data_IF_493422616782
#
_entry.id   IF_493422616782
#
_cell.length_a   1.000
_cell.length_b   1.000
_cell.length_c   1.000
_cell.angle_alpha   90.00
_cell.angle_beta   90.00
_cell.angle_gamma   90.00
#
_symmetry.space_group_name_H-M   'P 1'
#
loop_
_entity.id
_entity.type
_entity.pdbx_description
1 polymer ?
#
# COMPACT_ATOMS: atom_id res chain seq x y z
N UNK A 1 -16.38 -7.97 -1.74
CA UNK A 1 -14.90 -8.68 -1.87
C UNK A 1 -15.09 -9.80 0.03
N UNK A 2 -14.73 -11.10 -0.63
CA UNK A 2 -15.27 -12.24 0.40
C UNK A 2 -13.77 -12.54 0.77
N UNK A 3 -13.36 -12.33 2.23
CA UNK A 3 -11.86 -12.78 2.42
C UNK A 3 -11.82 -14.09 2.63
N UNK A 4 -10.76 -14.57 3.00
CA UNK A 4 -10.75 -16.12 3.50
C UNK A 4 -10.22 -16.48 4.69
N UNK A 5 -9.89 -17.26 5.81
CA UNK A 5 -10.34 -17.07 7.10
C UNK A 5 -8.34 -16.84 7.37
N UNK A 6 -7.51 -17.19 6.56
CA UNK A 6 -6.22 -16.87 7.07
C UNK A 6 -5.92 -15.00 6.33
N UNK A 7 -6.84 -14.37 5.73
CA UNK A 7 -6.98 -13.41 5.17
C UNK A 7 -7.46 -12.10 5.83
N UNK A 8 -8.49 -12.98 7.05
CA UNK A 8 -8.66 -11.94 8.02
C UNK A 8 -8.30 -12.01 9.16
N UNK A 9 -7.73 -13.17 9.08
CA UNK A 9 -6.67 -13.43 10.86
C UNK A 9 -5.71 -12.11 10.22
N UNK A 10 -4.82 -12.28 9.12
CA UNK A 10 -3.53 -10.86 8.83
C UNK A 10 -3.80 -9.87 8.95
N UNK A 11 -5.21 -9.61 8.38
CA UNK A 11 -5.89 -8.30 8.35
C UNK A 11 -6.01 -7.29 9.87
N UNK A 12 -6.27 -7.97 10.31
CA UNK A 12 -6.75 -7.74 11.81
C UNK A 12 -5.81 -8.09 12.49
N UNK A 13 -5.15 -8.87 12.73
CA UNK A 13 -3.86 -8.61 13.70
C UNK A 13 -3.83 -7.71 14.05
N UNK A 14 -3.15 -6.81 15.59
CA UNK A 14 -2.81 -5.86 15.90
C UNK A 14 -1.07 -5.79 16.51
N UNK A 15 -0.53 -7.25 15.75
CA UNK A 15 1.07 -6.78 16.32
C UNK A 15 1.28 -5.91 15.77
N UNK A 16 2.57 -5.25 16.14
CA UNK A 16 3.39 -4.61 15.47
C UNK A 16 4.05 -4.74 14.32
N UNK A 17 4.75 -6.16 14.49
CA UNK A 17 5.33 -6.85 13.36
C UNK A 17 4.60 -8.00 12.70
N UNK A 18 4.20 -8.28 11.80
CA UNK A 18 3.38 -9.60 11.20
C UNK A 18 4.49 -10.44 10.43
N UNK A 19 5.09 -11.33 10.56
CA UNK A 19 5.50 -12.34 9.59
C UNK A 19 4.46 -13.57 9.00
N UNK A 20 4.27 -13.50 7.29
CA UNK A 20 3.89 -14.54 7.19
C UNK A 20 4.35 -15.49 6.07
N UNK A 21 4.40 -16.94 6.66
CA UNK A 21 4.76 -18.00 5.74
C UNK A 21 3.43 -18.30 5.20
N UNK A 22 3.45 -18.19 3.63
CA UNK A 22 2.22 -18.69 3.00
C UNK A 22 2.70 -18.91 1.65
N UNK A 23 1.85 -19.77 1.04
CA UNK A 23 2.09 -20.65 -0.20
C UNK A 23 2.03 -19.71 -1.34
N UNK A 24 2.26 -20.03 -2.86
CA UNK A 24 2.09 -18.91 -3.78
C UNK A 24 0.54 -18.97 -4.12
N UNK A 25 0.31 -18.10 -4.91
CA UNK A 25 -1.35 -17.90 -4.91
C UNK A 25 -2.20 -17.88 -4.25
N UNK A 26 -2.16 -17.68 -3.03
CA UNK A 26 -3.11 -17.76 -1.65
C UNK A 26 -4.14 -16.65 -1.92
N UNK A 27 -3.43 -15.61 -2.55
CA UNK A 27 -4.44 -14.63 -2.31
C UNK A 27 -3.81 -13.34 -1.28
N UNK A 28 -1.76 -13.55 -0.61
CA UNK A 28 -1.46 -13.03 0.02
C UNK A 28 -1.42 -11.43 -0.37
N UNK A 29 -1.42 -11.52 -1.87
CA UNK A 29 -1.21 -9.60 -2.40
C UNK A 29 -2.54 -8.84 -1.56
N UNK A 30 -4.03 -9.44 -1.86
CA UNK A 30 -4.95 -8.89 -1.55
C UNK A 30 -5.15 -8.34 -0.08
N UNK A 31 -4.58 -9.45 0.59
CA UNK A 31 -4.64 -9.02 2.01
C UNK A 31 -3.48 -7.59 2.32
N UNK A 32 -2.20 -7.53 1.69
CA UNK A 32 -1.63 -6.66 1.91
C UNK A 32 -2.10 -5.22 1.67
N UNK A 33 -2.40 -5.34 0.08
CA UNK A 33 -3.69 -3.94 -0.30
C UNK A 33 -4.39 -3.78 0.78
N UNK A 34 -5.53 -4.52 0.98
CA UNK A 34 -6.14 -4.35 2.12
C UNK A 34 -5.86 -2.93 3.46
N UNK A 35 -4.79 -3.78 4.24
CA UNK A 35 -3.86 -3.41 4.81
C UNK A 35 -3.28 -2.04 4.61
N UNK A 36 -3.01 -2.04 3.87
CA UNK A 36 -1.85 -0.67 2.83
C UNK A 36 -3.40 -0.11 3.33
N UNK A 37 -3.80 0.49 1.90
CA UNK A 37 -5.18 1.29 2.01
C UNK A 37 -5.80 1.14 3.38
N UNK A 38 -6.32 0.37 4.27
CA UNK A 38 -7.13 0.60 5.31
C UNK A 38 -5.95 1.63 6.23
N UNK A 39 -4.86 1.53 6.52
CA UNK A 39 -3.84 2.00 7.33
C UNK A 39 -3.95 3.48 6.78
N UNK A 40 -3.50 3.58 5.36
CA UNK A 40 -3.26 4.75 4.63
C UNK A 40 -4.71 5.85 5.05
N UNK A 41 -5.81 5.38 4.74
CA UNK A 41 -6.68 6.31 5.19
C UNK A 41 -7.47 6.84 6.15
N UNK A 42 -7.26 5.55 7.47
CA UNK A 42 -7.82 5.77 8.36
C UNK A 42 -6.38 6.88 9.74
N UNK A 43 -5.05 6.87 9.08
CA UNK A 43 -4.56 7.25 10.08
C UNK A 43 -3.77 8.41 9.36
N UNK A 44 -4.03 9.41 10.28
CA UNK A 44 -3.55 10.48 9.65
C UNK A 44 -2.27 10.57 9.52
N UNK A 45 -1.63 11.79 7.90
CA UNK A 45 0.04 11.57 7.81
C UNK A 45 0.43 10.62 7.67
N UNK A 46 0.01 9.16 6.67
CA UNK A 46 0.82 8.04 7.52
C UNK A 46 1.53 7.73 6.06
N UNK A 47 2.72 7.50 6.19
CA UNK A 47 3.66 7.17 5.54
C UNK A 47 3.34 5.36 5.48
N UNK A 48 3.39 4.63 4.12
CA UNK A 48 3.35 3.44 4.07
C UNK A 48 4.16 2.84 2.79
N UNK A 49 5.46 2.16 3.28
CA UNK A 49 6.07 1.80 2.63
C UNK A 49 6.16 0.17 1.80
N UNK A 50 6.01 0.24 0.70
CA UNK A 50 5.97 -1.35 0.15
C UNK A 50 7.58 -1.61 -0.29
N UNK A 51 8.06 -2.42 -0.17
CA UNK A 51 9.60 -3.32 0.09
C UNK A 51 9.22 -4.71 -0.97
N UNK A 52 9.53 -4.51 -1.51
CA UNK A 52 10.23 -5.92 -2.47
C UNK A 52 11.08 -6.42 -2.42
N UNK A 53 11.59 -7.68 -3.38
CA UNK A 53 13.29 -8.12 -4.17
C UNK A 53 13.17 -7.50 -5.34
N UNK A 54 12.33 -6.40 -6.00
CA UNK A 54 12.09 -6.14 -7.35
C UNK A 54 11.11 -4.52 -7.44
N UNK A 55 11.87 -3.95 -8.05
CA UNK A 55 11.44 -2.45 -7.85
C UNK A 55 9.89 -2.72 -8.49
N UNK A 56 9.72 -3.46 -9.97
CA UNK A 56 8.14 -4.04 -10.66
C UNK A 56 7.41 -4.92 -9.53
N UNK A 57 8.11 -5.63 -9.27
CA UNK A 57 6.79 -6.08 -8.33
C UNK A 57 6.58 -5.08 -7.07
N UNK A 58 7.49 -3.97 -6.46
CA UNK A 58 6.68 -3.63 -5.74
C UNK A 58 5.68 -2.20 -6.70
N UNK A 59 6.50 -1.90 -7.68
CA UNK A 59 5.01 -1.31 -8.48
C UNK A 59 4.05 -1.89 -8.49
N UNK A 60 3.65 -3.38 -8.94
CA UNK A 60 2.92 -4.01 -9.30
C UNK A 60 1.62 -4.16 -7.95
N UNK A 61 2.38 -4.04 -6.56
CA UNK A 61 1.24 -3.96 -5.26
C UNK A 61 0.95 -2.63 -5.35
N UNK A 62 1.57 -1.61 -6.08
CA UNK A 62 1.36 -0.32 -5.75
C UNK A 62 0.17 -0.04 -6.40
N UNK A 63 0.35 -0.41 -8.25
CA UNK A 63 -1.07 -0.67 -9.01
C UNK A 63 -2.21 -1.24 -8.49
N UNK A 64 -1.95 -2.36 -7.73
CA UNK A 64 -3.12 -3.22 -7.17
C UNK A 64 -3.65 -2.59 -5.96
N UNK A 65 -3.06 -1.47 -5.55
CA UNK A 65 -3.88 -0.57 -4.82
C UNK A 65 -4.57 0.24 -5.07
N UNK A 66 -4.01 1.24 -6.69
CA UNK A 66 -4.39 1.76 -6.99
C UNK A 66 -5.71 1.01 -7.72
N UNK A 67 -5.90 0.19 -8.42
CA UNK A 67 -7.29 -0.39 -8.86
C UNK A 67 -8.33 -0.99 -7.74
N UNK A 68 -7.70 -0.98 -6.68
CA UNK A 68 -8.56 -1.28 -5.44
C UNK A 68 -9.21 -0.08 -5.02
N UNK A 69 -8.81 1.07 -5.16
CA UNK A 69 -8.98 2.45 -5.09
C UNK A 69 -10.59 2.95 -6.10
N UNK A 70 -9.86 2.71 -7.29
CA UNK A 70 -10.83 2.87 -8.32
C UNK A 70 -11.94 1.98 -8.31
N UNK A 71 -11.76 0.80 -8.11
CA UNK A 71 -13.21 -0.58 -7.76
C UNK A 71 -13.92 0.29 -6.46
N UNK A 72 -13.50 1.15 -5.50
CA UNK A 72 -14.04 1.08 -4.27
C UNK A 72 -14.60 2.77 -4.15
N UNK A 73 -14.51 3.38 -5.17
CA UNK A 73 -14.92 4.89 -5.47
C UNK A 73 -13.93 5.97 -4.41
N UNK A 74 -13.43 5.74 -3.70
CA UNK A 74 -11.97 6.12 -2.87
C UNK A 74 -11.78 7.37 -3.72
N UNK A 75 -12.40 8.57 -3.49
CA UNK A 75 -11.78 9.91 -4.19
C UNK A 75 -9.74 10.04 -3.77
N UNK A 76 -9.49 10.09 -4.51
CA UNK A 76 -7.58 10.32 -4.62
C UNK A 76 -7.04 11.06 -5.89
N UNK A 77 -6.26 12.06 -5.10
CA UNK A 77 -5.54 12.62 -5.70
C UNK A 77 -4.07 12.14 -6.37
N UNK A 78 -4.16 11.99 -7.55
CA UNK A 78 -3.02 11.90 -7.88
C UNK A 78 -2.00 13.01 -7.99
N UNK A 79 -0.84 13.18 -7.44
CA UNK A 79 0.24 14.26 -7.57
C UNK A 79 0.62 13.73 -8.83
N UNK A 80 -0.04 14.91 -10.12
CA UNK A 80 0.67 14.54 -11.77
C UNK A 80 1.39 15.57 -11.48
N UNK A 81 2.73 15.44 -10.95
CA UNK A 81 3.65 16.17 -11.74
C UNK A 81 4.08 15.43 -13.15
N UNK A 82 4.83 16.18 -13.93
CA UNK A 82 5.06 16.69 -15.27
C UNK A 82 5.47 14.90 -15.62
N UNK A 83 5.73 13.97 -15.29
CA UNK A 83 5.54 12.93 -15.45
C UNK A 83 4.96 11.84 -14.13
N UNK A 84 4.07 10.45 -15.47
CA UNK A 84 3.52 10.07 -13.72
C UNK A 84 4.42 9.25 -13.21
N UNK A 85 4.49 9.76 -11.48
CA UNK A 85 4.64 8.82 -11.11
C UNK A 85 4.07 7.77 -10.33
N UNK A 86 4.70 6.82 -10.94
CA UNK A 86 4.37 5.29 -10.98
C UNK A 86 4.48 4.73 -9.09
N UNK A 87 5.76 5.34 -8.85
CA UNK A 87 5.91 5.05 -7.06
C UNK A 87 5.52 5.52 -6.09
N UNK A 88 4.40 6.39 -6.12
CA UNK A 88 4.11 6.62 -5.11
C UNK A 88 2.16 7.02 -5.44
N UNK A 89 1.45 7.28 -4.08
CA UNK A 89 -0.24 7.70 -4.00
C UNK A 89 0.15 8.45 -3.32
N UNK A 90 -0.69 9.69 -2.86
CA UNK A 90 -1.45 10.63 -2.05
C UNK A 90 -2.80 10.37 -2.04
N UNK A 91 -3.10 9.84 -0.88
CA UNK A 91 -4.57 10.05 -0.55
C UNK A 91 -4.80 11.35 1.02
N UNK A 92 -5.54 11.85 0.60
CA UNK A 92 -6.13 13.07 1.33
C UNK A 92 -7.32 12.21 2.25
N UNK A 93 -7.08 12.24 3.61
CA UNK A 93 -8.12 11.27 4.74
C UNK A 93 -9.41 12.15 4.54
N UNK A 94 -9.98 11.75 5.03
CA UNK A 94 -11.61 12.01 5.44
C UNK A 94 -11.68 13.51 6.18
N UNK A 95 -10.90 13.68 7.05
CA UNK A 95 -10.45 14.63 7.90
C UNK A 95 -10.12 16.11 7.31
N UNK A 96 -9.68 15.83 5.82
CA UNK A 96 -9.06 16.71 5.35
C UNK A 96 -7.71 17.48 5.73
N UNK A 97 -7.71 17.19 6.78
CA UNK A 97 -6.13 18.00 7.79
C UNK A 97 -4.60 16.97 7.10
N UNK A 98 -5.10 16.41 6.43
CA UNK A 98 -4.16 15.08 6.79
C UNK A 98 -3.36 14.09 5.65
N UNK A 99 -2.18 14.57 4.83
CA UNK A 99 -1.97 13.68 3.68
C UNK A 99 -1.36 12.10 3.68
N UNK A 100 -1.36 11.31 3.78
CA UNK A 100 -1.27 9.91 3.49
C UNK A 100 -0.60 9.58 2.14
N UNK A 101 0.85 8.78 2.31
CA UNK A 101 1.87 8.45 1.20
C UNK A 101 1.98 6.92 1.19
N UNK A 102 1.88 6.43 0.43
CA UNK A 102 1.74 5.11 0.24
C UNK A 102 3.00 5.30 -1.10
N UNK A 103 3.99 4.66 -0.81
CA UNK A 103 5.32 4.68 -1.80
C UNK A 103 5.94 3.74 -1.99
N UNK A 104 6.30 2.93 -3.04
CA UNK A 104 7.09 2.10 -3.56
C UNK A 104 8.86 2.33 -3.26
N UNK A 105 9.44 1.17 -2.95
CA UNK A 105 11.37 1.85 -3.39
C UNK A 105 11.64 0.60 -3.24
N UNK A 106 12.58 -0.01 -4.75
CA UNK A 106 13.66 -0.52 -4.94
C UNK A 106 14.07 -1.23 -3.62
N UNK A 107 14.79 -2.38 -3.34
CA UNK A 107 15.36 -2.92 -2.13
C UNK A 107 17.04 -2.93 -2.61
N UNK A 108 17.50 -1.38 -2.58
CA UNK A 108 18.60 -0.87 -3.30
C UNK A 108 19.15 0.11 -2.05
N UNK A 109 20.67 0.02 -1.81
CA UNK A 109 21.73 1.03 -1.11
C UNK A 109 21.21 2.30 -0.88
N UNK A 110 20.42 2.88 -2.30
CA UNK A 110 20.22 4.27 -2.89
C UNK A 110 19.04 4.69 -1.73
N UNK A 111 18.18 3.76 -1.39
CA UNK A 111 17.59 4.15 -0.02
C UNK A 111 17.44 4.88 1.02
N UNK A 112 19.03 4.57 1.54
CA UNK A 112 19.31 4.90 2.57
C UNK A 112 20.17 6.22 2.15
N UNK A 113 20.06 6.82 1.25
CA UNK A 113 20.98 7.85 0.90
C UNK A 113 19.88 9.05 0.76
N UNK A 114 18.73 8.61 0.62
CA UNK A 114 17.24 10.02 0.79
C UNK A 114 17.68 10.45 1.92
N UNK A 115 18.07 12.26 1.93
CA UNK A 115 18.48 12.74 3.35
C UNK A 115 17.03 13.23 4.06
#
# INVERSE_FOLDING_TARGET
MKLRGFQDKIINDKADVIVVAAANQSGKTTTAVVKVLHHAMLVPNASVLIVSRSEQQAIYILDEVRWAMRRSGIKWQPIMDEVENRTEIHITNEDGKGVSVIRCLPPTQRVLAYP
#
